data_IF_064681920602
#
_entry.id   IF_064681920602
#
_cell.length_a   1.000
_cell.length_b   1.000
_cell.length_c   1.000
_cell.angle_alpha   90.00
_cell.angle_beta   90.00
_cell.angle_gamma   90.00
#
_symmetry.space_group_name_H-M   'P 1'
#
loop_
_entity.id
_entity.type
_entity.pdbx_description
1 polymer ?
#
# COMPACT_ATOMS: atom_id res chain seq x y z
N UNK A 1 18.52 -6.92 -6.33
CA UNK A 1 18.25 -5.72 -7.30
C UNK A 1 17.28 -5.30 -8.13
N UNK A 2 16.58 -5.68 -9.19
CA UNK A 2 15.62 -5.84 -10.10
C UNK A 2 14.68 -5.69 -9.30
N UNK A 3 14.01 -7.19 -8.58
CA UNK A 3 13.07 -6.64 -8.21
C UNK A 3 12.81 -6.17 -7.13
N UNK A 4 13.73 -5.14 -6.18
CA UNK A 4 13.43 -4.16 -5.40
C UNK A 4 13.24 -2.78 -5.71
N UNK A 5 14.17 -2.57 -6.84
CA UNK A 5 13.86 -1.28 -7.49
C UNK A 5 12.63 -0.40 -8.05
N UNK A 6 11.72 -1.22 -8.43
CA UNK A 6 9.95 -1.10 -8.83
C UNK A 6 9.37 -0.83 -7.73
N UNK A 7 9.25 -1.77 -6.28
CA UNK A 7 8.17 -0.99 -5.92
C UNK A 7 8.31 -0.12 -4.82
N UNK A 8 10.20 -0.20 -4.89
CA UNK A 8 10.46 1.47 -3.71
C UNK A 8 10.33 2.59 -4.33
N UNK A 9 10.90 2.54 -5.73
CA UNK A 9 10.96 3.54 -6.23
C UNK A 9 9.30 4.36 -6.34
N UNK A 10 8.52 3.42 -6.73
CA UNK A 10 6.92 3.83 -6.80
C UNK A 10 6.34 4.02 -5.71
N UNK A 11 6.84 3.65 -4.72
CA UNK A 11 6.26 4.26 -3.15
C UNK A 11 7.22 5.60 -3.03
N UNK A 12 8.09 5.20 -3.07
CA UNK A 12 8.67 6.86 -2.87
C UNK A 12 8.07 8.06 -4.13
N UNK A 13 7.83 7.86 -4.88
CA UNK A 13 7.80 9.10 -5.90
C UNK A 13 6.04 8.76 -5.81
N UNK A 14 5.32 8.12 -5.58
CA UNK A 14 3.31 8.02 -4.87
C UNK A 14 3.42 9.14 -3.61
N UNK A 15 4.36 8.15 -2.32
CA UNK A 15 4.06 8.98 -1.44
C UNK A 15 4.81 10.27 -1.35
N UNK A 16 5.53 10.51 -1.81
CA UNK A 16 5.98 12.19 -2.07
C UNK A 16 5.10 12.90 -2.83
N UNK A 17 4.10 12.43 -3.76
CA UNK A 17 3.31 13.13 -4.54
C UNK A 17 2.01 13.18 -3.51
N UNK A 18 1.40 11.41 -2.53
CA UNK A 18 0.46 12.02 -1.56
C UNK A 18 0.44 12.87 -0.65
N UNK A 19 1.85 13.09 -0.74
CA UNK A 19 2.19 13.95 0.69
C UNK A 19 2.16 15.66 0.43
N UNK A 20 2.37 15.45 -1.00
CA UNK A 20 2.63 16.86 -1.99
C UNK A 20 0.90 17.64 -1.89
N UNK A 21 0.48 16.55 -2.22
CA UNK A 21 -1.11 16.81 -1.96
C UNK A 21 -1.56 17.11 -1.23
N UNK A 22 -1.51 16.51 -0.09
CA UNK A 22 -2.20 16.69 1.50
C UNK A 22 -1.79 18.01 1.95
N UNK A 23 -0.87 18.42 2.27
CA UNK A 23 -0.38 19.49 2.24
C UNK A 23 -0.66 20.89 1.72
N UNK A 24 -1.11 20.67 0.80
CA UNK A 24 -1.73 21.64 -0.20
C UNK A 24 -3.37 21.38 -0.04
N UNK A 25 -3.83 20.57 0.27
CA UNK A 25 -5.38 19.99 0.41
C UNK A 25 -5.94 20.93 1.39
N UNK A 26 -7.33 21.73 1.23
CA UNK A 26 -7.91 22.82 2.02
C UNK A 26 -8.91 21.72 2.88
N UNK A 27 -8.88 20.99 1.99
CA UNK A 27 -10.31 19.92 2.75
C UNK A 27 -9.44 18.76 3.64
N UNK A 28 -10.37 17.52 4.53
CA UNK A 28 -9.64 16.46 5.28
C UNK A 28 -9.97 15.39 3.96
N UNK A 29 -8.98 14.42 4.30
CA UNK A 29 -9.20 13.05 3.67
C UNK A 29 -10.69 12.90 3.73
N UNK A 30 -11.10 12.71 5.05
CA UNK A 30 -12.58 12.55 5.45
C UNK A 30 -13.79 13.10 4.25
N UNK A 31 -13.43 14.48 3.96
CA UNK A 31 -14.25 15.42 3.37
C UNK A 31 -14.04 14.88 1.74
N UNK A 32 -13.23 15.09 1.31
CA UNK A 32 -12.56 14.19 0.16
C UNK A 32 -13.12 13.11 -0.67
N UNK A 33 -13.40 11.97 0.21
CA UNK A 33 -13.77 11.04 0.79
C UNK A 33 -15.40 10.83 0.37
N UNK A 34 -15.99 11.38 1.16
CA UNK A 34 -17.30 11.71 1.13
C UNK A 34 -18.05 12.50 -0.67
N UNK A 35 -17.59 13.54 -0.53
CA UNK A 35 -17.55 14.17 -1.95
C UNK A 35 -17.54 13.88 -2.68
N UNK A 36 -15.77 12.64 -2.93
CA UNK A 36 -15.79 11.52 -3.81
C UNK A 36 -17.42 10.10 -4.57
N UNK A 37 -17.90 10.59 -2.87
CA UNK A 37 -19.21 9.09 -2.54
C UNK A 37 -20.49 10.05 -3.18
N UNK A 38 -20.16 10.93 -3.44
CA UNK A 38 -21.17 12.11 -3.16
C UNK A 38 -21.92 12.07 -5.27
N UNK A 39 -21.09 11.39 -5.70
CA UNK A 39 -21.54 11.53 -7.41
C UNK A 39 -21.43 9.48 -7.75
N UNK A 40 -22.18 8.87 -8.37
CA UNK A 40 -21.93 7.35 -8.99
C UNK A 40 -21.29 7.11 -9.08
N UNK A 41 -20.75 8.15 -10.16
CA UNK A 41 -19.67 7.54 -11.54
C UNK A 41 -18.08 7.95 -10.50
N UNK A 42 -18.38 8.33 -9.51
CA UNK A 42 -16.69 8.74 -8.85
C UNK A 42 -16.67 7.53 -7.78
N UNK A 43 -18.06 7.28 -7.10
CA UNK A 43 -18.12 6.68 -5.93
C UNK A 43 -17.64 4.72 -6.51
N UNK A 44 -18.50 4.70 -7.86
CA UNK A 44 -17.82 3.44 -8.05
C UNK A 44 -16.24 3.18 -8.75
N UNK A 45 -15.64 4.04 -8.68
CA UNK A 45 -14.31 4.13 -8.37
C UNK A 45 -13.56 3.84 -6.81
N UNK A 46 -14.37 4.32 -6.33
CA UNK A 46 -13.66 4.30 -4.70
C UNK A 46 -14.21 2.76 -4.31
N UNK A 47 -15.00 2.29 -4.68
CA UNK A 47 -15.63 1.05 -4.22
C UNK A 47 -14.83 0.67 -4.88
N UNK A 48 -14.50 0.59 -6.50
CA UNK A 48 -13.38 -0.52 -7.14
C UNK A 48 -12.15 -0.84 -6.20
N UNK A 49 -11.49 0.50 -6.13
CA UNK A 49 -10.26 0.98 -5.46
C UNK A 49 -10.24 0.01 -3.93
N UNK A 50 -11.18 0.01 -3.35
CA UNK A 50 -11.46 -0.40 -1.76
C UNK A 50 -11.51 -1.77 -1.78
N UNK A 51 -12.26 -2.28 -3.24
CA UNK A 51 -12.11 -3.99 -3.71
C UNK A 51 -11.03 -4.23 -3.84
N UNK A 52 -10.21 -3.63 -4.45
CA UNK A 52 -8.37 -4.24 -4.71
C UNK A 52 -7.84 -4.08 -3.28
N UNK A 53 -8.01 -2.54 -3.05
CA UNK A 53 -7.49 -3.26 -1.56
C UNK A 53 -7.87 -3.92 -0.38
N UNK A 54 -8.83 -4.50 -0.03
CA UNK A 54 -9.23 -5.54 0.33
C UNK A 54 -8.91 -6.85 -0.07
N UNK A 55 -8.56 -7.18 -1.61
CA UNK A 55 -8.07 -7.87 -2.44
C UNK A 55 -6.51 -8.32 -1.73
N UNK A 56 -5.79 -6.96 -2.08
CA UNK A 56 -4.47 -6.81 -2.01
C UNK A 56 -4.71 -7.38 -0.10
N UNK A 57 -4.66 -6.96 0.96
CA UNK A 57 -4.56 -7.10 2.39
C UNK A 57 -4.69 -8.78 2.99
N UNK A 58 -5.84 -9.44 1.62
CA UNK A 58 -6.15 -10.73 1.88
C UNK A 58 -4.50 -11.11 1.18
N UNK A 59 -4.08 -10.85 -0.06
CA UNK A 59 -2.75 -11.54 -0.86
C UNK A 59 -1.65 -11.61 0.47
N UNK A 60 -1.97 -10.03 0.62
CA UNK A 60 -0.85 -9.89 1.46
C UNK A 60 -0.78 -10.52 2.65
N UNK A 61 -1.96 -10.97 3.43
CA UNK A 61 -2.48 -11.52 4.68
C UNK A 61 -1.36 -13.26 3.78
N UNK A 62 -1.98 -13.92 3.18
CA UNK A 62 -1.77 -15.13 2.42
C UNK A 62 0.02 -15.45 2.30
N UNK A 63 0.26 -14.35 1.45
CA UNK A 63 2.19 -13.86 1.08
C UNK A 63 2.85 -13.78 2.67
N UNK A 64 2.31 -13.68 4.00
CA UNK A 64 2.65 -12.89 5.09
C UNK A 64 2.77 -14.21 5.73
N UNK A 65 1.98 -15.06 5.66
CA UNK A 65 1.37 -16.01 6.62
C UNK A 65 2.34 -17.70 6.45
N UNK A 66 2.65 -17.50 4.49
CA UNK A 66 3.46 -18.16 4.19
C UNK A 66 4.75 -18.56 4.05
N UNK A 67 5.02 -17.25 4.50
CA UNK A 67 6.80 -17.00 4.98
C UNK A 67 6.95 -16.50 6.43
N UNK A 68 6.05 -17.44 7.69
CA UNK A 68 5.99 -17.28 8.82
C UNK A 68 5.79 -15.99 9.36
N UNK A 69 5.06 -15.28 8.71
CA UNK A 69 4.57 -13.83 9.32
C UNK A 69 3.53 -13.51 10.31
N UNK A 70 3.53 -12.69 11.48
CA UNK A 70 2.82 -13.00 12.51
C UNK A 70 1.75 -11.64 11.87
N UNK A 71 0.69 -11.74 11.87
CA UNK A 71 -0.48 -11.13 11.97
C UNK A 71 0.03 -9.59 12.67
N UNK A 72 0.58 -9.46 13.87
CA UNK A 72 0.71 -7.77 14.17
C UNK A 72 1.88 -6.99 13.23
N UNK A 73 2.62 -8.24 12.32
CA UNK A 73 3.64 -7.82 11.45
C UNK A 73 3.05 -7.20 10.39
N UNK A 74 1.28 -7.58 9.47
CA UNK A 74 0.66 -6.92 8.88
C UNK A 74 -0.20 -5.83 9.23
N UNK A 75 -0.45 -5.76 10.35
CA UNK A 75 -1.30 -4.91 11.12
C UNK A 75 -0.90 -3.14 10.56
N UNK A 76 0.71 -2.68 10.38
CA UNK A 76 0.70 -1.78 9.76
C UNK A 76 0.74 -1.55 8.30
N UNK A 77 1.16 -2.74 7.74
CA UNK A 77 0.31 -2.31 6.01
C UNK A 77 -1.00 -2.69 5.82
N UNK A 78 -1.72 -3.04 6.58
CA UNK A 78 -3.53 -2.91 7.01
C UNK A 78 -3.66 -1.97 6.91
N UNK A 79 -3.28 -0.97 8.10
CA UNK A 79 -3.37 0.43 8.36
C UNK A 79 -3.22 1.12 7.15
N UNK A 80 -1.97 1.42 6.96
CA UNK A 80 -2.00 2.22 5.32
C UNK A 80 -2.48 2.13 4.19
N UNK A 81 -3.10 0.46 4.18
CA UNK A 81 -3.60 0.24 2.95
C UNK A 81 -4.81 1.14 3.08
N UNK A 82 -5.74 0.85 4.64
CA UNK A 82 -6.86 1.67 4.93
C UNK A 82 -7.27 2.78 4.46
N UNK A 83 -5.97 3.82 4.40
CA UNK A 83 -5.79 5.37 4.16
C UNK A 83 -5.31 5.79 3.06
N UNK A 84 -4.63 4.91 2.66
CA UNK A 84 -4.22 5.32 0.80
C UNK A 84 -3.85 4.34 0.03
N UNK A 85 -4.22 3.19 0.25
CA UNK A 85 -4.60 2.22 -0.39
C UNK A 85 -3.37 1.44 -0.98
N UNK A 86 -2.82 2.27 -2.10
CA UNK A 86 -1.39 1.29 -3.12
C UNK A 86 -0.24 1.44 -1.29
N UNK A 87 -0.22 2.43 -0.84
CA UNK A 87 0.84 2.68 -0.21
C UNK A 87 1.12 1.18 0.67
N UNK A 88 0.36 1.01 1.18
CA UNK A 88 0.54 -0.33 2.17
C UNK A 88 1.26 -1.81 1.18
N UNK A 89 0.65 -2.14 0.34
CA UNK A 89 1.05 -3.56 -0.38
C UNK A 89 2.29 -2.51 -1.52
N UNK A 90 2.75 -1.26 -1.99
CA UNK A 90 4.01 -1.16 -2.30
C UNK A 90 4.89 -1.04 -0.71
N UNK A 91 4.88 -0.76 0.08
CA UNK A 91 5.54 -0.89 1.35
C UNK A 91 5.62 -2.62 1.60
N UNK A 92 4.73 -3.13 1.57
CA UNK A 92 5.02 -5.12 1.80
C UNK A 92 5.74 -5.17 0.85
N UNK A 93 5.92 -5.09 -0.42
CA UNK A 93 6.56 -5.63 -1.27
C UNK A 93 8.04 -5.60 -1.57
N UNK A 94 8.38 -3.57 -1.20
CA UNK A 94 9.73 -3.37 -0.32
C UNK A 94 10.25 -3.61 0.28
N UNK A 95 9.66 -3.81 1.53
CA UNK A 95 10.10 -4.78 2.64
C UNK A 95 10.62 -6.04 2.46
N UNK A 96 9.27 -6.72 1.77
CA UNK A 96 9.75 -8.50 0.99
C UNK A 96 11.09 -8.19 0.68
N UNK A 97 11.21 -7.34 -0.63
CA UNK A 97 12.50 -7.31 -1.61
C UNK A 97 13.31 -6.81 -0.93
N UNK A 98 13.59 -6.13 0.11
CA UNK A 98 14.72 -6.14 1.06
C UNK A 98 15.43 -7.41 1.55
N UNK A 99 14.39 -7.87 2.29
CA UNK A 99 14.36 -9.34 3.31
C UNK A 99 15.03 -10.75 2.15
N UNK A 100 14.81 -10.56 0.91
CA UNK A 100 15.28 -11.39 0.25
C UNK A 100 16.23 -11.22 -0.44
N UNK A 101 16.43 -10.04 -0.96
CA UNK A 101 18.14 -9.67 -1.25
C UNK A 101 19.05 -9.64 -0.13
N UNK A 102 18.66 -9.66 1.29
CA UNK A 102 19.39 -10.17 2.49
C UNK A 102 19.68 -11.55 2.68
N UNK A 103 18.96 -12.26 2.11
CA UNK A 103 19.20 -14.06 2.48
C UNK A 103 19.99 -14.20 1.18
N UNK A 104 19.94 -13.64 -0.38
CA UNK A 104 21.18 -14.23 -0.90
C UNK A 104 22.18 -13.87 -0.78
N UNK A 105 22.34 -12.76 -0.31
CA UNK A 105 23.96 -12.37 0.06
C UNK A 105 24.26 -13.02 0.76
N UNK A 106 23.69 -13.50 2.09
CA UNK A 106 24.61 -14.55 3.21
C UNK A 106 24.86 -16.17 2.54
N UNK A 107 24.38 -16.55 1.61
CA UNK A 107 24.93 -17.55 0.93
C UNK A 107 25.72 -17.91 -0.61
N UNK A 108 26.63 -16.97 -0.22
CA UNK A 108 27.10 -16.30 -0.94
C UNK A 108 28.98 -16.29 -0.51
#
# INVERSE_FOLDING_TARGET
MKKLALPLITLLAFSAYTLYVMLHAQQSLLQFGMQLMSSPDTAQVVIDLYILAALACIWMYRDGRARGKSLAYLLPFFALTALFVSVGPLLYLALKAIGTDSSARHNR
#
